data_IF_961311405722
#
_entry.id   IF_961311405722
#
_cell.length_a   1.000
_cell.length_b   1.000
_cell.length_c   1.000
_cell.angle_alpha   90.00
_cell.angle_beta   90.00
_cell.angle_gamma   90.00
#
_symmetry.space_group_name_H-M   'P 1'
#
loop_
_entity.id
_entity.type
_entity.pdbx_description
1 polymer ?
#
# COMPACT_ATOMS: atom_id res chain seq x y z
N UNK A 1 9.11 -1.68 3.65
CA UNK A 1 8.71 -0.83 5.04
C UNK A 1 9.70 0.05 5.76
N UNK A 2 10.93 -0.77 6.09
CA UNK A 2 12.03 -0.37 6.47
C UNK A 2 12.72 0.96 5.67
N UNK A 3 12.85 1.00 4.17
CA UNK A 3 12.88 1.69 3.24
C UNK A 3 12.31 3.46 3.15
N UNK A 4 11.02 3.16 3.38
CA UNK A 4 10.33 4.49 3.70
C UNK A 4 10.69 4.96 5.29
N UNK A 5 10.58 4.22 6.47
CA UNK A 5 11.02 4.70 7.75
C UNK A 5 12.24 5.20 7.58
N UNK A 6 13.54 4.85 7.07
CA UNK A 6 14.55 5.45 6.92
C UNK A 6 14.54 7.36 6.10
N UNK A 7 13.21 6.92 5.24
CA UNK A 7 13.18 8.23 4.34
C UNK A 7 12.16 9.17 5.04
N UNK A 8 10.98 8.87 5.91
CA UNK A 8 10.23 9.70 6.54
C UNK A 8 10.92 10.27 7.64
N UNK A 9 11.83 9.38 8.54
CA UNK A 9 12.41 9.94 9.79
C UNK A 9 13.35 10.76 9.42
N UNK A 10 14.32 10.62 8.65
CA UNK A 10 15.34 11.54 7.42
C UNK A 10 15.29 12.91 7.28
N UNK A 11 13.49 13.22 6.53
CA UNK A 11 13.28 14.42 6.51
C UNK A 11 12.56 14.91 7.43
N UNK A 12 12.67 14.32 8.78
CA UNK A 12 11.40 15.45 9.76
C UNK A 12 12.44 15.79 10.70
N UNK A 13 14.12 15.79 10.75
CA UNK A 13 15.03 16.10 11.54
C UNK A 13 15.81 17.12 10.57
N UNK A 14 15.59 17.18 9.12
CA UNK A 14 16.37 18.18 8.27
C UNK A 14 15.88 19.30 8.05
N UNK A 15 15.91 20.96 8.47
CA UNK A 15 15.20 21.82 8.24
C UNK A 15 15.39 22.47 6.77
N UNK A 16 13.92 22.83 5.92
CA UNK A 16 13.94 24.28 5.52
C UNK A 16 13.96 24.43 4.08
N UNK A 17 13.73 23.35 3.29
CA UNK A 17 13.59 23.70 1.30
C UNK A 17 13.09 22.75 0.48
N UNK A 18 11.92 22.22 1.28
CA UNK A 18 11.20 20.81 0.86
C UNK A 18 9.82 20.69 0.76
N UNK A 19 9.21 22.52 0.24
CA UNK A 19 7.75 22.10 0.21
C UNK A 19 6.77 21.49 -0.39
N UNK A 20 7.05 20.72 -1.50
CA UNK A 20 6.54 20.10 -2.82
C UNK A 20 6.70 18.64 -2.57
N UNK A 21 7.92 18.29 -1.99
CA UNK A 21 8.54 16.86 -1.62
C UNK A 21 8.04 15.88 -1.03
N UNK A 22 7.02 16.78 0.23
CA UNK A 22 6.47 16.06 1.20
C UNK A 22 4.98 15.76 0.74
N UNK A 23 4.83 16.58 -0.24
CA UNK A 23 3.08 16.07 -0.78
C UNK A 23 3.12 14.49 -1.49
N UNK A 24 3.91 14.69 -2.06
CA UNK A 24 4.23 12.99 -3.19
C UNK A 24 4.73 12.36 -1.90
N UNK A 25 5.35 12.24 -0.97
CA UNK A 25 5.49 11.22 0.26
C UNK A 25 4.27 10.93 0.70
N UNK A 26 3.43 11.78 1.20
CA UNK A 26 2.21 11.76 1.89
C UNK A 26 1.35 11.08 1.30
N UNK A 27 0.83 11.60 0.27
CA UNK A 27 0.27 10.47 -1.15
C UNK A 27 0.58 9.70 -1.24
N UNK A 28 2.15 8.91 -1.82
CA UNK A 28 2.14 7.67 -1.92
C UNK A 28 1.99 6.93 -0.11
N UNK A 29 2.78 7.46 0.78
CA UNK A 29 2.27 6.65 1.89
C UNK A 29 0.60 6.07 2.07
N UNK A 30 -0.15 7.12 1.85
CA UNK A 30 -1.51 7.23 2.00
C UNK A 30 -2.13 5.92 0.77
N UNK A 31 -1.84 6.35 0.11
CA UNK A 31 -1.92 5.59 -1.35
C UNK A 31 -1.29 3.88 -1.23
N UNK A 32 -0.43 4.04 -0.82
CA UNK A 32 0.36 2.48 -0.39
C UNK A 32 -0.60 1.92 0.81
N UNK A 33 -1.08 2.23 1.55
CA UNK A 33 -1.49 1.93 3.23
C UNK A 33 -3.17 1.70 2.63
N UNK A 34 -3.53 2.39 1.76
CA UNK A 34 -4.78 1.83 1.17
C UNK A 34 -4.50 0.59 0.31
N UNK A 35 -4.16 1.05 -0.46
CA UNK A 35 -3.72 -0.33 -1.35
C UNK A 35 -3.41 -1.89 -1.16
N UNK A 36 -2.22 -1.46 0.12
CA UNK A 36 -2.32 -2.56 1.39
C UNK A 36 -2.80 -3.48 2.19
N UNK A 37 -4.31 -2.43 2.08
CA UNK A 37 -5.14 -2.71 2.78
C UNK A 37 -6.27 -3.81 1.68
N UNK A 38 -6.49 -3.08 0.72
CA UNK A 38 -6.93 -4.28 -0.20
C UNK A 38 -6.68 -5.27 -0.99
N UNK A 39 -4.75 -5.61 -1.02
CA UNK A 39 -4.53 -6.42 -1.40
C UNK A 39 -4.02 -7.20 -0.60
N UNK A 40 -3.77 -7.26 0.67
CA UNK A 40 -2.71 -7.69 1.79
C UNK A 40 -3.05 -8.86 2.11
N UNK A 41 -2.61 -10.47 2.21
CA UNK A 41 -3.21 -11.60 2.74
C UNK A 41 -4.05 -11.46 3.99
N UNK A 42 -4.83 -12.29 3.72
CA UNK A 42 -5.77 -12.83 4.98
C UNK A 42 -5.99 -14.14 5.23
N UNK A 43 -5.27 -14.34 6.17
CA UNK A 43 -4.70 -15.34 6.93
C UNK A 43 -5.87 -15.80 7.82
N UNK A 44 -5.99 -17.16 7.36
CA UNK A 44 -6.72 -18.09 8.44
C UNK A 44 -6.24 -18.83 8.93
N UNK A 45 -6.28 -19.41 9.98
CA UNK A 45 -5.41 -19.82 10.66
C UNK A 45 -6.15 -21.13 11.39
N UNK A 46 -6.53 -22.31 10.38
CA UNK A 46 -6.85 -23.46 11.20
C UNK A 46 -6.04 -24.84 11.85
N UNK A 47 -6.59 -25.28 12.81
CA UNK A 47 -5.72 -26.47 13.82
C UNK A 47 -6.41 -27.15 13.55
N UNK A 48 -5.33 -28.27 13.03
CA UNK A 48 -5.92 -29.96 12.83
C UNK A 48 -5.86 -30.43 13.98
N UNK A 49 -7.07 -31.50 14.76
CA UNK A 49 -6.98 -31.60 16.45
C UNK A 49 -6.43 -33.03 16.04
N UNK A 50 -6.49 -33.79 15.29
CA UNK A 50 -6.05 -35.14 14.93
C UNK A 50 -4.71 -34.89 14.56
N UNK A 51 -3.87 -34.12 13.82
CA UNK A 51 -2.91 -34.57 13.02
C UNK A 51 -1.71 -33.49 13.84
N UNK A 52 -1.79 -32.67 14.74
CA UNK A 52 -1.56 -31.98 15.55
C UNK A 52 -0.97 -31.08 14.63
N UNK A 53 -1.47 -30.44 13.36
CA UNK A 53 -1.02 -29.71 12.12
C UNK A 53 -1.51 -28.38 12.28
N UNK A 54 -1.36 -27.34 11.90
CA UNK A 54 -1.42 -25.98 12.09
C UNK A 54 -1.33 -25.22 10.49
N UNK A 55 -2.45 -25.35 9.83
CA UNK A 55 -2.61 -25.32 8.47
C UNK A 55 -2.88 -23.30 8.38
N UNK A 56 -2.10 -22.28 7.57
CA UNK A 56 -2.50 -21.18 7.03
C UNK A 56 -2.94 -21.21 5.95
N UNK A 57 -4.42 -21.20 5.41
CA UNK A 57 -5.34 -20.64 4.28
C UNK A 57 -5.15 -18.90 4.02
N UNK A 58 -4.35 -18.92 3.32
CA UNK A 58 -4.84 -17.22 2.84
C UNK A 58 -5.86 -16.95 1.75
N UNK A 59 -7.09 -16.44 2.24
CA UNK A 59 -8.19 -15.77 1.75
C UNK A 59 -8.13 -15.73 1.07
N UNK A 60 -7.11 -14.50 0.48
CA UNK A 60 -7.05 -13.03 -0.85
C UNK A 60 -5.59 -13.34 -1.24
N UNK A 61 -5.75 -14.72 -1.88
CA UNK A 61 -4.67 -14.76 -2.70
C UNK A 61 -4.59 -13.74 -3.77
N UNK A 62 -2.63 -13.55 -4.12
CA UNK A 62 -2.44 -12.55 -5.00
C UNK A 62 -3.04 -12.56 -6.65
N UNK A 63 -3.80 -13.62 -7.27
CA UNK A 63 -4.10 -13.50 -8.33
C UNK A 63 -5.68 -12.97 -8.31
N UNK A 64 -6.20 -13.42 -7.25
CA UNK A 64 -7.16 -12.52 -7.23
C UNK A 64 -7.46 -10.44 -6.77
N UNK A 65 -6.40 -10.52 -6.27
CA UNK A 65 -6.79 -8.92 -6.43
C UNK A 65 -6.05 -7.93 -7.01
N UNK A 66 -5.52 -8.59 -8.04
CA UNK A 66 -4.77 -7.90 -9.53
C UNK A 66 -6.13 -7.22 -10.27
N UNK A 67 -7.04 -7.39 -10.14
CA UNK A 67 -7.97 -6.35 -11.16
C UNK A 67 -8.05 -5.15 -10.15
N UNK A 68 -8.13 -5.45 -8.39
CA UNK A 68 -7.80 -4.41 -7.88
C UNK A 68 -6.61 -3.41 -8.03
N UNK A 69 -5.74 -4.43 -8.17
CA UNK A 69 -4.45 -3.08 -8.33
C UNK A 69 -4.30 -2.44 -9.46
N UNK A 70 -4.55 -3.25 -10.64
CA UNK A 70 -4.92 -2.62 -12.14
C UNK A 70 -6.24 -1.32 -12.12
N UNK A 71 -7.19 -1.42 -10.85
CA UNK A 71 -8.12 -0.85 -10.79
C UNK A 71 -7.76 0.63 -9.93
N UNK A 72 -7.38 0.24 -9.00
CA UNK A 72 -6.25 1.87 -8.50
C UNK A 72 -5.37 2.13 -9.12
N UNK A 73 -4.44 1.94 -9.72
CA UNK A 73 -3.42 2.60 -10.66
C UNK A 73 -4.19 3.20 -11.34
N UNK A 74 -5.15 2.39 -12.26
CA UNK A 74 -5.84 3.35 -13.07
C UNK A 74 -6.54 4.96 -12.57
N UNK A 75 -7.22 4.71 -11.30
CA UNK A 75 -7.94 5.28 -10.78
C UNK A 75 -6.95 6.61 -10.43
N UNK A 76 -5.54 6.29 -9.80
CA UNK A 76 -4.60 7.41 -9.40
C UNK A 76 -4.03 8.30 -11.10
N UNK A 77 -3.89 7.52 -11.49
CA UNK A 77 -3.53 7.72 -13.46
C UNK A 77 -4.41 8.71 -13.65
N UNK A 78 -6.14 8.78 -13.57
CA UNK A 78 -6.83 8.81 -13.91
C UNK A 78 -6.60 10.65 -13.01
N UNK A 79 -6.66 10.88 -11.89
CA UNK A 79 -6.59 11.81 -10.79
C UNK A 79 -5.70 12.59 -11.62
N UNK A 80 -4.31 12.29 -11.63
CA UNK A 80 -3.47 12.93 -12.37
C UNK A 80 -3.31 13.69 -13.55
N UNK A 81 -4.31 12.99 -14.54
CA UNK A 81 -4.59 13.47 -15.91
C UNK A 81 -5.58 14.41 -15.40
N UNK A 82 -6.39 14.40 -14.74
CA UNK A 82 -7.39 15.42 -14.83
C UNK A 82 -6.87 16.82 -14.02
N UNK A 83 -6.35 16.47 -13.10
CA UNK A 83 -5.22 17.61 -12.03
C UNK A 83 -4.15 18.23 -13.22
N UNK A 84 -3.70 17.42 -14.05
CA UNK A 84 -2.98 17.88 -14.85
C UNK A 84 -4.24 19.01 -16.25
N UNK A 85 -5.44 18.81 -16.31
CA UNK A 85 -6.23 19.46 -17.53
C UNK A 85 -6.11 20.72 -16.66
N UNK A 86 -6.90 20.33 -15.68
CA UNK A 86 -7.46 21.32 -14.77
C UNK A 86 -6.45 21.95 -14.13
N UNK A 87 -5.67 22.40 -14.09
CA UNK A 87 -4.65 23.24 -13.80
C UNK A 87 -4.31 24.56 -14.99
#
# INVERSE_FOLDING_TARGET
MLNFSIGFFGNLTGGGLFLIDNWAHVGGFVGGMVLAALIGPLYRIEVDRVNTRVIVHDQRPLPHTIPTVITFAAGVLALLVVAVILR
#
